data_IF_889713359257
#
_entry.id   IF_889713359257
#
_cell.length_a   1.000
_cell.length_b   1.000
_cell.length_c   1.000
_cell.angle_alpha   90.00
_cell.angle_beta   90.00
_cell.angle_gamma   90.00
#
_symmetry.space_group_name_H-M   'P 1'
#
loop_
_entity.id
_entity.type
_entity.pdbx_description
1 polymer ?
#
# COMPACT_ATOMS: atom_id res chain seq x y z
N UNK A 1 14.04 22.91 2.05
CA UNK A 1 14.16 20.85 2.24
C UNK A 1 12.96 20.92 1.87
N UNK A 2 11.85 19.87 1.54
CA UNK A 2 10.82 19.86 1.12
C UNK A 2 10.72 18.63 2.14
N UNK A 3 9.57 18.71 2.76
CA UNK A 3 9.15 17.68 4.35
C UNK A 3 8.91 16.46 3.59
N UNK A 4 7.92 16.46 2.63
CA UNK A 4 7.33 15.63 2.50
C UNK A 4 8.30 14.63 1.25
N UNK A 5 8.22 13.30 1.28
CA UNK A 5 8.80 12.58 -0.17
C UNK A 5 7.67 11.81 -1.19
N UNK A 6 6.36 12.10 -1.11
CA UNK A 6 5.43 11.90 -1.55
C UNK A 6 4.33 12.72 -1.29
N UNK A 7 3.69 13.25 -2.12
CA UNK A 7 2.16 14.13 -2.40
C UNK A 7 1.45 13.61 -3.29
N UNK A 8 0.49 13.08 -3.00
CA UNK A 8 -0.59 13.12 -3.89
C UNK A 8 -1.68 14.27 -3.81
N UNK A 9 -2.46 14.59 -4.43
CA UNK A 9 -2.78 15.99 -4.71
C UNK A 9 -4.16 15.68 -5.91
N UNK A 10 -5.23 15.27 -5.66
CA UNK A 10 -6.84 14.80 -5.79
C UNK A 10 -6.80 13.96 -6.90
N UNK A 11 -5.74 12.76 -6.68
CA UNK A 11 -5.68 11.95 -7.90
C UNK A 11 -7.10 11.06 -8.44
N UNK A 12 -7.03 11.21 -9.25
CA UNK A 12 -8.26 10.52 -9.69
C UNK A 12 -7.71 9.18 -10.98
N UNK A 13 -8.25 7.98 -10.76
CA UNK A 13 -8.02 7.20 -11.38
C UNK A 13 -9.12 6.39 -12.24
N UNK A 14 -9.40 5.86 -12.92
CA UNK A 14 -10.37 5.05 -13.87
C UNK A 14 -9.93 3.73 -14.38
N UNK A 15 -11.36 2.77 -13.85
CA UNK A 15 -10.69 1.96 -15.01
C UNK A 15 -12.05 1.28 -15.92
N UNK A 16 -11.19 1.11 -17.13
CA UNK A 16 -12.93 0.97 -18.36
C UNK A 16 -12.90 -0.90 -18.28
N UNK A 17 -14.77 -0.48 -17.94
CA UNK A 17 -15.38 -1.82 -17.54
C UNK A 17 -16.32 -1.88 -19.14
N UNK A 18 -16.44 -2.96 -20.00
CA UNK A 18 -17.24 -2.99 -21.00
C UNK A 18 -17.37 -1.66 -21.97
N UNK A 19 -16.08 -1.15 -22.15
CA UNK A 19 -16.06 0.32 -22.63
C UNK A 19 -16.41 1.36 -22.38
N UNK A 20 -16.96 1.73 -21.01
CA UNK A 20 -16.94 2.54 -19.88
C UNK A 20 -16.14 2.75 -19.15
N UNK A 21 -15.50 4.04 -19.03
CA UNK A 21 -14.75 4.38 -17.47
C UNK A 21 -15.61 4.54 -16.42
N UNK A 22 -14.81 4.23 -15.41
CA UNK A 22 -15.53 3.87 -13.88
C UNK A 22 -14.40 4.75 -12.96
N UNK A 23 -14.41 5.88 -12.31
CA UNK A 23 -13.85 6.18 -11.15
C UNK A 23 -13.77 5.10 -10.63
N UNK A 24 -12.27 4.45 -10.00
CA UNK A 24 -11.94 3.39 -9.24
C UNK A 24 -10.94 4.29 -7.82
N UNK A 25 -10.41 5.59 -7.77
CA UNK A 25 -9.95 6.28 -7.08
C UNK A 25 -10.18 7.41 -7.49
N UNK A 26 -10.43 8.25 -6.19
CA UNK A 26 -11.68 9.19 -6.16
C UNK A 26 -11.19 10.68 -5.42
N UNK A 27 -10.79 11.54 -5.87
CA UNK A 27 -9.46 13.04 -5.29
C UNK A 27 -9.22 12.16 -3.91
N UNK A 28 -8.09 11.21 -3.98
CA UNK A 28 -6.98 10.86 -3.15
C UNK A 28 -6.03 12.18 -2.96
N UNK A 29 -6.08 12.62 -1.79
CA UNK A 29 -4.79 13.30 -1.54
C UNK A 29 -4.37 13.07 0.31
N UNK A 30 -2.89 12.81 -0.36
CA UNK A 30 -2.13 12.36 1.11
C UNK A 30 -0.36 13.04 0.80
N UNK A 31 0.20 12.84 2.25
CA UNK A 31 1.36 13.38 2.02
C UNK A 31 2.20 12.38 2.71
N UNK A 32 3.48 11.76 2.61
CA UNK A 32 4.20 11.03 3.21
C UNK A 32 5.31 11.65 3.32
N UNK A 33 5.75 11.88 4.68
CA UNK A 33 7.19 12.32 5.22
C UNK A 33 8.59 11.42 4.62
N UNK A 34 9.50 12.21 4.70
CA UNK A 34 10.73 11.16 4.74
C UNK A 34 10.81 10.14 5.76
N UNK A 35 11.30 9.03 6.23
CA UNK A 35 11.49 7.88 6.96
C UNK A 35 9.80 7.45 7.95
N UNK A 36 8.82 8.15 6.97
CA UNK A 36 7.90 7.56 7.80
C UNK A 36 7.26 5.73 7.05
N UNK A 37 6.03 5.44 7.86
CA UNK A 37 5.72 4.52 7.47
C UNK A 37 3.98 4.68 7.20
N UNK A 38 3.48 4.61 6.34
CA UNK A 38 2.07 4.88 6.26
C UNK A 38 1.31 3.61 6.10
N UNK A 39 0.16 3.60 6.79
CA UNK A 39 -0.88 2.12 6.96
C UNK A 39 -1.63 2.71 5.44
N UNK A 40 -2.21 1.88 5.10
CA UNK A 40 -3.24 1.64 3.98
C UNK A 40 -4.45 0.53 4.15
N UNK A 41 -5.50 1.48 4.79
CA UNK A 41 -6.62 0.36 5.40
C UNK A 41 -7.76 -0.32 4.84
N UNK A 42 -8.11 -1.06 4.58
CA UNK A 42 -9.75 -0.71 4.34
C UNK A 42 -10.36 -2.42 3.75
N UNK A 43 -11.53 -2.39 3.78
CA UNK A 43 -11.85 -3.90 3.15
C UNK A 43 -11.56 -4.26 2.13
N UNK A 44 -11.50 -5.68 0.97
CA UNK A 44 -11.09 -5.95 0.01
C UNK A 44 -12.00 -5.30 -1.16
N UNK A 45 -11.25 -5.05 -2.35
CA UNK A 45 -11.65 -4.20 -3.31
C UNK A 45 -12.03 -2.44 -2.81
N UNK A 46 -11.99 -1.79 -1.85
CA UNK A 46 -11.89 -0.65 -1.46
C UNK A 46 -10.86 0.12 -2.26
N UNK A 47 -10.30 -0.35 -3.20
CA UNK A 47 -9.45 0.46 -4.80
C UNK A 47 -7.68 0.52 -3.78
N UNK A 48 -7.10 0.33 -3.07
CA UNK A 48 -5.57 -0.39 -1.76
C UNK A 48 -5.01 -0.26 -3.18
N UNK A 49 -4.83 -1.25 -3.92
CA UNK A 49 -3.82 -1.87 -4.99
C UNK A 49 -3.90 -1.17 -6.38
N UNK A 50 -5.20 -0.46 -6.65
CA UNK A 50 -5.06 0.55 -7.54
C UNK A 50 -4.57 2.21 -7.61
N UNK A 51 -4.57 1.97 -6.18
CA UNK A 51 -4.05 3.41 -5.81
C UNK A 51 -1.87 3.30 -5.93
N UNK A 52 -1.87 2.19 -5.40
CA UNK A 52 -0.27 2.24 -5.57
C UNK A 52 0.03 1.98 -6.57
N UNK A 53 -0.49 0.87 -7.92
CA UNK A 53 -0.38 0.96 -8.80
C UNK A 53 -0.07 2.29 -9.68
N UNK A 54 -1.32 2.69 -9.53
CA UNK A 54 -1.18 4.53 -9.88
C UNK A 54 0.20 5.31 -9.70
N UNK A 55 0.34 5.23 -8.39
CA UNK A 55 1.39 5.98 -8.42
C UNK A 55 2.76 5.56 -8.92
N UNK A 56 2.79 4.46 -9.21
CA UNK A 56 3.99 3.72 -10.00
C UNK A 56 4.07 3.63 -11.36
N UNK A 57 2.60 3.73 -12.02
CA UNK A 57 2.07 3.77 -13.33
C UNK A 57 2.32 2.17 -13.55
N UNK A 58 1.60 1.44 -12.98
CA UNK A 58 1.95 0.06 -13.39
C UNK A 58 0.57 -0.68 -14.00
N UNK A 59 -0.53 0.25 -13.84
CA UNK A 59 -2.04 -0.08 -14.64
C UNK A 59 -1.77 -0.07 -16.02
N UNK A 60 -2.29 -1.13 -16.44
CA UNK A 60 -2.35 -1.10 -18.07
C UNK A 60 -3.07 -0.11 -18.67
N UNK A 61 -2.59 0.77 -19.94
CA UNK A 61 -3.23 1.99 -19.93
C UNK A 61 -3.83 2.15 -20.58
N UNK A 62 -4.65 0.29 -21.49
CA UNK A 62 -5.88 0.19 -22.40
C UNK A 62 -6.99 0.04 -21.44
N UNK A 63 -6.72 -0.05 -20.36
CA UNK A 63 -7.95 -0.23 -19.46
C UNK A 63 -8.09 0.49 -17.94
N UNK A 64 -7.11 1.52 -17.96
CA UNK A 64 -6.64 2.07 -16.73
C UNK A 64 -6.22 3.99 -17.49
N UNK A 65 -6.63 4.49 -16.65
CA UNK A 65 -6.22 6.41 -17.08
C UNK A 65 -6.02 6.89 -15.17
N UNK A 66 -4.87 7.71 -15.04
CA UNK A 66 -5.12 8.72 -14.12
C UNK A 66 -6.27 10.24 -15.49
N UNK A 67 -7.04 10.63 -14.30
CA UNK A 67 -8.17 11.27 -15.22
C UNK A 67 -7.74 12.67 -14.53
N UNK A 68 -7.61 13.20 -13.33
CA UNK A 68 -7.23 13.81 -12.27
C UNK A 68 -6.01 13.92 -11.24
N UNK A 69 -5.67 15.04 -11.04
CA UNK A 69 -4.31 15.25 -10.15
C UNK A 69 -3.05 14.97 -10.07
N UNK A 70 -2.25 14.88 -9.15
CA UNK A 70 -0.47 14.78 -9.25
C UNK A 70 -0.42 13.85 -8.47
N UNK A 71 1.11 13.45 -8.15
CA UNK A 71 1.55 12.44 -8.13
C UNK A 71 3.22 12.92 -7.90
N UNK A 72 3.66 13.69 -6.48
CA UNK A 72 4.87 14.43 -6.89
C UNK A 72 5.67 13.58 -6.03
N UNK A 73 6.96 12.63 -6.32
CA UNK A 73 7.50 12.29 -5.74
C UNK A 73 9.21 12.71 -5.42
N UNK A 74 9.79 13.20 -4.37
CA UNK A 74 11.29 13.67 -4.47
C UNK A 74 11.06 15.27 -5.14
N UNK A 75 9.77 16.01 -5.16
CA UNK A 75 9.91 16.91 -5.61
C UNK A 75 9.93 17.63 -7.08
N UNK A 76 8.99 15.67 -7.68
CA UNK A 76 9.15 15.56 -9.39
C UNK A 76 7.91 15.05 -9.61
N UNK A 77 7.15 15.75 -10.21
CA UNK A 77 5.81 15.46 -10.80
C UNK A 77 5.63 14.35 -11.42
N UNK A 78 5.51 13.53 -11.07
CA UNK A 78 5.49 11.76 -12.15
C UNK A 78 4.10 11.42 -12.88
N UNK A 79 3.22 12.72 -13.09
CA UNK A 79 1.85 12.06 -13.65
C UNK A 79 2.86 12.98 -15.36
N UNK A 80 3.55 13.55 -15.06
CA UNK A 80 3.98 14.89 -16.21
C UNK A 80 5.36 13.78 -16.94
N UNK A 81 6.04 12.70 -16.27
CA UNK A 81 6.78 12.60 -16.93
C UNK A 81 6.60 11.54 -17.86
N UNK A 82 7.63 11.14 -18.78
CA UNK A 82 8.14 9.92 -19.76
C UNK A 82 7.86 8.66 -19.37
N UNK A 83 7.47 7.37 -20.11
CA UNK A 83 7.73 6.48 -19.89
C UNK A 83 9.46 5.94 -19.84
N UNK A 84 9.55 6.45 -20.26
CA UNK A 84 11.28 6.23 -19.94
C UNK A 84 12.10 7.02 -18.57
N UNK A 85 11.61 8.01 -18.24
CA UNK A 85 11.83 8.33 -16.80
C UNK A 85 11.06 7.54 -15.91
N UNK A 86 10.23 7.01 -16.00
CA UNK A 86 9.73 6.77 -15.05
C UNK A 86 10.14 4.86 -14.82
N UNK A 87 10.56 4.10 -15.84
CA UNK A 87 11.81 3.01 -16.25
C UNK A 87 12.97 3.26 -14.98
N UNK A 88 13.44 4.85 -15.03
CA UNK A 88 14.63 5.10 -14.41
C UNK A 88 14.02 5.19 -12.90
N UNK A 89 12.87 5.03 -12.41
CA UNK A 89 12.46 5.27 -11.33
C UNK A 89 11.95 4.34 -10.08
N UNK A 90 11.37 3.34 -11.36
CA UNK A 90 10.60 1.96 -10.81
C UNK A 90 11.76 1.45 -10.57
N UNK A 91 11.61 0.36 -9.19
CA UNK A 91 12.97 -0.23 -8.32
C UNK A 91 14.12 0.32 -8.85
N UNK A 92 14.33 1.54 -8.61
CA UNK A 92 15.29 2.28 -8.47
C UNK A 92 15.11 3.54 -7.28
N UNK A 93 13.89 3.95 -7.66
CA UNK A 93 13.53 5.02 -6.17
C UNK A 93 12.60 4.84 -5.63
N UNK A 94 11.41 3.77 -6.33
CA UNK A 94 10.80 3.50 -5.89
C UNK A 94 10.67 1.35 -6.04
N UNK A 95 10.58 0.85 -4.73
CA UNK A 95 10.50 -0.48 -4.87
C UNK A 95 9.05 -1.23 -4.88
N UNK A 96 8.44 -1.76 -5.02
CA UNK A 96 7.57 -2.74 -4.58
C UNK A 96 7.70 -3.81 -4.57
N UNK A 97 6.76 -4.27 -3.31
CA UNK A 97 6.56 -5.79 -2.35
C UNK A 97 5.45 -6.14 -2.74
N UNK A 98 4.94 -7.11 -3.90
CA UNK A 98 3.70 -7.50 -4.75
C UNK A 98 3.12 -8.24 -3.80
N UNK A 99 1.48 -8.42 -3.30
CA UNK A 99 0.55 -9.37 -2.84
C UNK A 99 1.10 -10.84 -2.66
N UNK A 100 1.50 -11.02 -4.09
CA UNK A 100 1.59 -12.60 -4.42
C UNK A 100 3.08 -13.05 -4.84
N UNK A 101 3.91 -13.72 -3.96
CA UNK A 101 5.12 -13.94 -3.96
C UNK A 101 5.43 -15.17 -4.97
N UNK A 102 4.03 -16.28 -5.14
CA UNK A 102 4.10 -17.13 -6.47
C UNK A 102 4.20 -16.35 -7.61
N UNK A 103 3.59 -15.06 -7.93
CA UNK A 103 3.32 -14.45 -9.16
C UNK A 103 4.28 -13.65 -9.59
N UNK A 104 4.59 -12.91 -8.30
CA UNK A 104 5.89 -11.84 -8.66
C UNK A 104 7.30 -12.03 -8.81
N UNK A 105 7.80 -13.50 -8.74
CA UNK A 105 8.59 -14.29 -9.03
C UNK A 105 8.58 -15.22 -10.28
N UNK A 106 9.27 -14.42 -11.12
CA UNK A 106 9.17 -15.97 -12.84
C UNK A 106 9.92 -16.77 -12.06
N UNK A 107 9.02 -18.03 -12.24
CA UNK A 107 8.91 -19.35 -12.07
C UNK A 107 10.43 -19.97 -12.82
N UNK A 108 10.51 -19.57 -14.19
CA UNK A 108 11.82 -20.16 -15.17
C UNK A 108 13.22 -19.87 -14.70
N UNK A 109 13.58 -18.88 -13.79
CA UNK A 109 14.60 -17.82 -13.63
C UNK A 109 14.72 -18.53 -12.27
N UNK A 110 16.21 -18.24 -12.02
CA UNK A 110 17.00 -18.48 -10.57
C UNK A 110 16.86 -17.26 -9.77
N UNK A 111 17.09 -17.43 -8.71
CA UNK A 111 16.80 -16.26 -7.81
C UNK A 111 17.77 -15.31 -8.42
N UNK A 112 19.15 -15.81 -8.20
CA UNK A 112 20.11 -14.60 -8.48
C UNK A 112 20.16 -13.89 -10.02
N UNK A 113 19.61 -14.69 -11.20
CA UNK A 113 19.01 -13.84 -11.84
C UNK A 113 18.22 -12.70 -11.92
N UNK A 114 17.05 -13.01 -11.20
CA UNK A 114 16.14 -11.88 -10.89
C UNK A 114 16.46 -10.95 -9.65
N UNK A 115 17.52 -11.21 -8.35
CA UNK A 115 18.51 -9.86 -7.98
C UNK A 115 18.78 -9.19 -8.96
N UNK A 116 19.73 -10.11 -9.76
CA UNK A 116 20.95 -9.40 -10.31
C UNK A 116 20.67 -8.19 -11.55
N UNK A 117 19.74 -8.39 -11.75
CA UNK A 117 19.03 -7.67 -12.83
C UNK A 117 18.85 -6.43 -12.67
N UNK A 118 17.74 -6.02 -12.09
CA UNK A 118 17.59 -4.89 -11.10
C UNK A 118 19.13 -4.03 -10.72
N UNK A 119 19.92 -4.42 -10.31
CA UNK A 119 21.03 -3.75 -9.85
C UNK A 119 22.10 -3.47 -11.02
N UNK A 120 22.24 -4.88 -12.19
CA UNK A 120 22.79 -4.72 -13.21
C UNK A 120 22.25 -2.89 -13.97
N UNK A 121 20.53 -2.93 -14.06
CA UNK A 121 20.19 -2.37 -14.92
C UNK A 121 20.35 -0.59 -14.03
N UNK A 122 19.82 -0.86 -12.63
CA UNK A 122 19.88 0.61 -12.31
C UNK A 122 20.68 1.15 -11.52
N UNK A 123 21.84 0.54 -11.08
CA UNK A 123 23.06 0.60 -10.13
C UNK A 123 24.23 1.12 -10.84
N UNK A 124 24.13 0.23 -12.15
CA UNK A 124 25.46 0.07 -13.25
C UNK A 124 26.63 -0.66 -13.01
N UNK A 125 26.12 -1.88 -12.17
CA UNK A 125 27.52 -2.49 -11.42
C UNK A 125 27.46 -3.66 -12.55
N UNK A 126 28.85 -4.10 -12.60
CA UNK A 126 29.24 -5.29 -13.30
C UNK A 126 29.16 -6.78 -13.13
N UNK A 127 28.71 -7.42 -13.48
CA UNK A 127 27.66 -8.96 -12.75
C UNK A 127 28.56 -9.24 -11.26
N UNK A 128 29.93 -9.27 -11.13
CA UNK A 128 30.78 -9.96 -10.07
C UNK A 128 30.30 -9.08 -8.64
N UNK A 129 29.89 -7.86 -8.97
CA UNK A 129 29.41 -6.65 -7.82
C UNK A 129 28.28 -7.26 -7.76
N UNK A 130 27.44 -7.08 -8.95
CA UNK A 130 26.05 -7.69 -8.70
C UNK A 130 26.19 -8.91 -7.95
N UNK A 131 26.45 -9.64 -7.93
CA UNK A 131 26.13 -11.01 -7.47
C UNK A 131 26.68 -11.07 -5.94
N UNK A 132 27.56 -10.17 -5.45
CA UNK A 132 28.15 -9.92 -4.11
C UNK A 132 27.30 -9.09 -3.72
N UNK A 133 26.63 -8.00 -4.14
CA UNK A 133 25.62 -7.05 -3.27
C UNK A 133 24.16 -8.20 -3.47
N UNK A 134 24.04 -9.03 -4.65
CA UNK A 134 22.89 -10.15 -4.18
C UNK A 134 22.88 -10.85 -3.00
N UNK A 135 24.28 -11.50 -2.36
CA UNK A 135 24.17 -12.07 -1.39
C UNK A 135 24.14 -11.42 -0.37
N UNK A 136 24.82 -10.32 -0.07
CA UNK A 136 24.48 -9.26 1.23
C UNK A 136 23.26 -8.75 1.53
N UNK A 137 22.01 -8.58 0.42
CA UNK A 137 20.81 -8.40 0.41
C UNK A 137 19.96 -9.85 0.72
N UNK A 138 20.31 -10.88 0.33
CA UNK A 138 19.72 -12.08 0.59
C UNK A 138 20.06 -12.14 2.29
N UNK A 139 21.63 -12.15 2.92
CA UNK A 139 21.82 -12.34 4.15
C UNK A 139 20.94 -11.03 5.33
N UNK A 140 20.72 -10.28 4.59
CA UNK A 140 20.65 -8.64 5.56
C UNK A 140 18.88 -9.16 5.58
N UNK A 141 18.31 -9.93 4.39
CA UNK A 141 16.52 -10.37 4.79
C UNK A 141 16.71 -11.55 5.64
N UNK A 142 17.57 -12.29 6.28
CA UNK A 142 17.57 -13.41 7.15
C UNK A 142 17.57 -14.80 6.37
N UNK A 143 18.30 -14.92 5.44
CA UNK A 143 18.45 -16.16 4.20
C UNK A 143 19.53 -17.15 4.68
N UNK A 144 19.90 -17.95 5.54
CA UNK A 144 21.08 -18.72 6.04
C UNK A 144 21.56 -19.20 4.87
N UNK A 145 21.14 -19.66 3.98
CA UNK A 145 21.69 -20.39 2.64
C UNK A 145 21.96 -20.01 1.42
N UNK A 146 22.91 -19.28 1.41
CA UNK A 146 22.47 -17.56 0.44
C UNK A 146 22.97 -18.48 -0.49
N UNK A 147 24.20 -19.32 -1.02
CA UNK A 147 24.41 -19.73 -2.08
C UNK A 147 23.65 -20.49 -2.98
N UNK A 148 22.98 -21.70 -1.80
CA UNK A 148 21.65 -22.59 -2.09
C UNK A 148 20.68 -21.67 -2.69
N UNK A 149 20.06 -20.59 -2.18
CA UNK A 149 18.74 -20.35 -2.61
C UNK A 149 19.30 -18.72 -3.77
N UNK A 150 20.22 -18.55 -3.88
CA UNK A 150 20.92 -17.86 -5.49
C UNK A 150 20.90 -19.20 -6.99
N UNK A 151 21.25 -20.38 -6.63
CA UNK A 151 20.78 -21.13 -7.67
C UNK A 151 19.64 -21.81 -7.41
N UNK A 152 18.78 -21.59 -6.50
CA UNK A 152 17.90 -22.31 -7.18
C UNK A 152 16.32 -21.20 -7.80
N UNK A 153 15.47 -22.18 -7.91
CA UNK A 153 14.36 -21.65 -8.56
C UNK A 153 13.36 -21.32 -7.42
N UNK A 154 11.89 -20.62 -8.01
CA UNK A 154 11.21 -20.33 -6.76
C UNK A 154 10.55 -21.08 -6.04
N UNK A 155 10.05 -22.30 -7.29
CA UNK A 155 9.04 -23.27 -6.48
C UNK A 155 10.13 -23.78 -5.39
N UNK A 156 11.57 -24.14 -5.07
CA UNK A 156 11.92 -24.91 -4.36
C UNK A 156 12.06 -24.38 -3.20
N UNK A 157 11.86 -23.21 -3.37
CA UNK A 157 12.15 -22.14 -1.76
C UNK A 157 10.74 -21.89 -0.82
N UNK A 158 10.59 -22.11 0.59
CA UNK A 158 9.27 -22.12 1.61
C UNK A 158 8.58 -20.77 1.41
N UNK A 159 7.41 -20.52 0.80
CA UNK A 159 6.42 -19.31 1.26
C UNK A 159 7.45 -18.38 2.24
N UNK A 160 7.57 -18.20 3.15
CA UNK A 160 8.58 -17.25 3.78
C UNK A 160 9.73 -17.29 3.19
N UNK A 161 10.66 -17.78 2.53
CA UNK A 161 11.75 -17.98 1.78
C UNK A 161 11.37 -16.94 0.70
N UNK A 162 10.30 -17.22 -0.12
CA UNK A 162 9.99 -16.36 -1.63
C UNK A 162 9.39 -14.96 -1.05
N UNK A 163 8.93 -14.64 0.20
CA UNK A 163 8.79 -13.51 0.86
C UNK A 163 10.07 -12.75 1.21
N UNK A 164 11.00 -13.33 2.03
CA UNK A 164 12.57 -12.55 1.99
C UNK A 164 13.37 -12.12 0.66
N UNK A 165 12.97 -13.15 -0.44
CA UNK A 165 13.93 -13.01 -1.68
C UNK A 165 13.01 -12.00 -2.38
N UNK A 166 11.98 -11.97 -2.46
CA UNK A 166 10.97 -10.61 -2.84
C UNK A 166 11.32 -9.19 -2.71
N UNK A 167 11.29 -9.09 -0.96
CA UNK A 167 11.83 -8.38 0.08
C UNK A 167 13.18 -7.19 -0.73
N UNK A 168 14.31 -8.15 -0.58
CA UNK A 168 15.47 -8.23 -1.22
C UNK A 168 15.81 -7.62 -2.51
N UNK A 169 14.63 -8.47 -3.79
CA UNK A 169 14.62 -7.52 -4.99
C UNK A 169 14.36 -6.26 -4.75
N UNK A 170 13.06 -5.96 -4.01
CA UNK A 170 12.21 -4.67 -4.16
C UNK A 170 13.19 -3.92 -3.28
N UNK A 171 14.11 -3.99 -2.43
CA UNK A 171 15.21 -3.38 -1.92
C UNK A 171 16.78 -3.13 -2.45
N UNK A 172 16.52 -4.07 -3.66
CA UNK A 172 18.11 -4.26 -4.06
C UNK A 172 19.02 -3.17 -4.80
N UNK A 173 17.94 -2.29 -4.99
CA UNK A 173 19.16 -0.72 -5.21
C UNK A 173 18.40 0.46 -4.21
N UNK A 174 18.44 0.25 -3.00
CA UNK A 174 18.12 0.90 -2.12
C UNK A 174 17.10 2.10 -2.26
N UNK A 175 15.64 2.15 -2.13
CA UNK A 175 14.56 2.85 -3.16
C UNK A 175 14.24 3.85 -1.36
N UNK A 176 14.45 4.64 -1.81
CA UNK A 176 13.40 6.01 -0.86
C UNK A 176 12.24 5.46 -0.39
N UNK A 177 11.37 5.07 -1.31
CA UNK A 177 10.02 4.41 -1.05
C UNK A 177 10.02 2.98 -1.30
N UNK A 178 9.04 2.31 -0.35
CA UNK A 178 8.68 0.90 -0.26
C UNK A 178 7.50 1.05 -0.28
N UNK A 179 6.64 0.28 -1.52
CA UNK A 179 5.14 0.06 -1.29
C UNK A 179 5.65 -1.34 -0.91
N UNK A 180 4.55 -1.51 0.11
CA UNK A 180 4.06 -3.22 0.13
C UNK A 180 2.85 -3.32 0.47
N UNK A 181 2.24 -3.92 -0.59
CA UNK A 181 0.82 -4.38 -1.17
C UNK A 181 0.58 -5.90 -0.14
N UNK A 182 0.22 -5.85 0.93
CA UNK A 182 -0.47 -6.91 1.54
C UNK A 182 0.71 -8.42 1.70
N UNK A 183 2.35 -7.79 2.48
CA UNK A 183 3.30 -8.04 2.25
C UNK A 183 3.52 -9.76 2.92
N UNK A 184 2.26 -9.36 3.90
CA UNK A 184 1.80 -10.93 4.83
C UNK A 184 0.97 -11.93 4.39
N UNK A 185 0.02 -11.81 3.38
CA UNK A 185 -0.85 -12.61 3.25
C UNK A 185 -0.76 -14.01 2.77
N UNK A 186 -0.89 -14.54 2.97
CA UNK A 186 -0.68 -16.49 3.04
C UNK A 186 0.30 -16.80 4.02
N UNK A 187 0.47 -16.05 4.59
CA UNK A 187 1.50 -16.43 5.55
C UNK A 187 1.28 -16.62 7.09
N UNK A 188 1.87 -17.73 7.56
CA UNK A 188 1.33 -18.21 9.13
C UNK A 188 1.71 -16.71 10.29
N UNK A 189 0.89 -16.48 11.38
CA UNK A 189 1.34 -15.64 12.21
C UNK A 189 2.39 -15.37 12.69
N UNK A 190 3.56 -16.40 12.58
CA UNK A 190 5.07 -16.03 13.17
C UNK A 190 5.52 -15.78 12.18
N UNK A 191 5.47 -16.00 10.60
CA UNK A 191 6.51 -15.57 9.69
C UNK A 191 5.59 -13.70 9.41
N UNK A 192 4.55 -13.71 9.51
CA UNK A 192 4.47 -12.38 9.50
C UNK A 192 4.72 -11.66 10.57
N UNK A 193 4.56 -12.00 11.49
CA UNK A 193 5.24 -11.31 12.78
C UNK A 193 7.17 -10.70 12.38
N UNK A 194 7.79 -11.98 11.82
CA UNK A 194 9.00 -12.03 11.30
C UNK A 194 9.55 -11.34 10.19
N UNK A 195 8.76 -11.02 8.97
CA UNK A 195 8.32 -9.72 8.03
C UNK A 195 8.63 -8.43 8.24
N UNK A 196 7.38 -8.34 9.08
CA UNK A 196 7.50 -7.27 9.68
C UNK A 196 8.37 -6.60 10.41
N UNK A 197 8.64 -6.95 11.11
CA UNK A 197 9.86 -6.87 11.99
C UNK A 197 11.35 -6.87 11.15
N UNK A 198 11.01 -7.19 9.76
CA UNK A 198 12.52 -7.04 9.08
C UNK A 198 12.36 -5.86 8.02
N UNK A 199 11.02 -5.40 7.65
CA UNK A 199 10.84 -4.44 7.01
C UNK A 199 10.97 -3.24 8.19
N UNK A 200 10.92 -3.19 9.35
CA UNK A 200 10.87 -2.05 10.35
C UNK A 200 12.28 -1.78 10.56
N UNK A 201 13.38 -2.95 10.01
CA UNK A 201 14.88 -2.88 10.56
C UNK A 201 15.19 -2.24 9.19
N UNK A 202 15.18 -2.93 8.06
CA UNK A 202 15.26 -2.06 6.73
C UNK A 202 14.92 -0.60 6.74
N UNK A 203 13.58 -0.52 7.03
CA UNK A 203 13.64 1.02 6.71
C UNK A 203 14.28 1.76 7.76
N UNK A 204 14.77 1.36 9.10
CA UNK A 204 15.45 2.25 9.77
C UNK A 204 16.62 2.10 8.98
N UNK A 205 17.78 1.00 8.55
CA UNK A 205 18.68 0.77 8.12
C UNK A 205 18.83 1.97 7.10
N UNK A 206 18.22 1.98 5.91
CA UNK A 206 18.21 2.06 4.62
C UNK A 206 17.69 3.99 4.58
N UNK A 207 17.03 4.09 5.89
CA UNK A 207 16.22 5.26 5.70
C UNK A 207 15.09 5.68 5.03
N UNK A 208 14.36 4.72 4.37
CA UNK A 208 13.25 4.60 3.32
C UNK A 208 11.71 5.31 4.06
N UNK A 209 10.72 5.58 3.32
CA UNK A 209 9.29 5.58 3.52
C UNK A 209 8.79 4.13 3.68
N UNK A 210 7.91 3.63 4.06
CA UNK A 210 7.48 2.54 4.02
C UNK A 210 5.70 2.81 3.08
N UNK A 211 4.95 2.51 2.47
CA UNK A 211 3.59 2.76 2.40
C UNK A 211 3.20 0.97 2.38
N UNK A 212 2.39 0.71 3.58
CA UNK A 212 2.13 -0.56 3.88
C UNK A 212 0.31 -0.87 4.17
N UNK A 213 -0.01 -1.97 2.84
CA UNK A 213 -1.31 -1.94 2.60
C UNK A 213 -1.33 -3.17 3.18
N UNK A 214 -2.41 -3.52 4.31
CA UNK A 214 -3.04 -4.62 4.62
C UNK A 214 -4.73 -4.20 5.10
N UNK A 215 -5.39 -5.30 5.04
CA UNK A 215 -6.52 -5.34 6.07
C UNK A 215 -6.45 -5.49 7.20
N UNK A 216 -5.16 -5.82 8.13
CA UNK A 216 -4.99 -6.34 9.40
C UNK A 216 -4.52 -4.89 10.08
N UNK A 217 -5.15 -4.06 11.08
CA UNK A 217 -5.68 -2.79 12.09
C UNK A 217 -4.57 -3.62 12.72
N UNK A 218 -4.37 -4.62 13.69
CA UNK A 218 -2.97 -4.80 14.39
C UNK A 218 -1.91 -4.32 13.88
N UNK A 219 -1.47 -5.12 12.66
CA UNK A 219 -0.35 -4.29 12.41
C UNK A 219 0.08 -2.85 11.98
N UNK A 220 -0.85 -2.58 11.65
CA UNK A 220 -1.14 -1.04 11.41
C UNK A 220 -1.36 -0.32 13.28
N UNK A 221 -1.77 -0.64 14.06
CA UNK A 221 -1.59 0.24 15.31
C UNK A 221 -0.19 -0.44 15.93
N UNK A 222 0.69 -1.48 15.45
CA UNK A 222 2.35 -1.90 15.81
C UNK A 222 3.11 -1.07 14.77
N UNK A 223 3.48 -1.31 13.48
CA UNK A 223 3.84 -0.71 12.95
C UNK A 223 4.01 0.60 12.42
N UNK A 224 2.88 1.26 11.92
CA UNK A 224 2.54 2.42 11.71
C UNK A 224 2.87 3.88 12.32
N UNK A 225 3.22 5.16 11.90
CA UNK A 225 3.40 6.03 12.16
C UNK A 225 1.77 6.89 11.89
N UNK A 226 1.38 6.59 10.86
CA UNK A 226 0.49 7.25 10.37
C UNK A 226 -0.77 5.86 9.67
N UNK A 227 -1.94 6.77 9.60
CA UNK A 227 -2.79 5.32 9.08
C UNK A 227 -3.83 6.16 7.96
N UNK A 228 -4.06 5.56 6.53
CA UNK A 228 -4.81 6.19 5.64
C UNK A 228 -5.99 4.95 5.60
N UNK A 229 -7.36 5.36 6.04
CA UNK A 229 -8.40 4.38 5.74
C UNK A 229 -9.23 4.58 4.35
N UNK A 230 -9.43 3.43 3.75
CA UNK A 230 -10.08 3.84 2.66
C UNK A 230 -11.40 2.95 2.56
N UNK A 231 -12.33 3.61 1.40
CA UNK A 231 -13.81 2.83 1.53
C UNK A 231 -14.06 3.30 -0.02
N UNK A 232 -14.23 2.09 -0.84
CA UNK A 232 -15.12 2.43 -2.01
C UNK A 232 -14.38 3.58 -3.23
N UNK A 233 -12.90 2.85 -3.08
CA UNK A 233 -12.16 4.27 -3.72
C UNK A 233 -11.85 6.00 -3.12
N UNK A 234 -12.02 6.18 -2.03
CA UNK A 234 -11.93 7.47 -1.51
C UNK A 234 -11.43 6.68 0.22
N UNK A 235 -10.66 7.71 0.09
CA UNK A 235 -10.31 8.51 1.68
C UNK A 235 -11.19 8.83 2.67
N UNK A 236 -11.96 7.99 3.47
CA UNK A 236 -12.80 8.06 4.87
C UNK A 236 -12.29 8.89 5.95
N UNK A 237 -11.26 8.52 6.43
CA UNK A 237 -10.20 9.12 7.39
C UNK A 237 -8.68 8.83 7.64
N UNK A 238 -7.80 9.90 8.07
CA UNK A 238 -6.58 10.04 7.40
C UNK A 238 -5.92 10.82 8.36
N UNK A 239 -4.43 10.34 9.61
CA UNK A 239 -4.44 11.09 9.78
C UNK A 239 -3.23 9.84 10.94
N UNK A 240 -2.37 10.72 11.88
CA UNK A 240 -1.66 10.21 12.84
C UNK A 240 -2.48 8.99 13.68
N UNK A 241 -1.35 8.07 13.56
CA UNK A 241 -1.71 6.61 14.30
C UNK A 241 -2.74 6.73 15.34
N UNK A 242 -2.08 7.38 16.35
CA UNK A 242 -2.70 7.92 17.84
C UNK A 242 -4.27 8.47 17.43
N UNK A 243 -4.34 9.34 16.69
CA UNK A 243 -5.55 10.17 16.48
C UNK A 243 -6.58 9.23 15.47
N UNK A 244 -6.48 7.77 15.05
CA UNK A 244 -7.48 7.41 13.83
C UNK A 244 -7.81 6.47 14.83
N UNK A 245 -6.62 5.86 15.63
CA UNK A 245 -7.21 4.20 15.84
C UNK A 245 -7.71 4.70 17.36
N UNK A 246 -7.43 5.55 18.16
CA UNK A 246 -7.68 5.81 19.87
C UNK A 246 -9.02 6.73 19.52
N UNK A 247 -9.16 7.49 18.76
CA UNK A 247 -10.15 8.60 18.38
C UNK A 247 -10.90 8.48 17.23
N UNK A 248 -11.10 7.11 16.52
CA UNK A 248 -11.62 7.72 15.28
C UNK A 248 -13.04 7.76 15.06
N UNK A 249 -13.05 8.80 14.20
CA UNK A 249 -14.03 9.84 13.74
C UNK A 249 -14.98 9.20 12.89
N UNK A 250 -14.65 8.67 11.77
CA UNK A 250 -15.30 8.29 10.35
C UNK A 250 -16.56 7.04 10.91
N UNK A 251 -17.75 6.78 10.79
CA UNK A 251 -18.51 5.62 11.61
C UNK A 251 -18.07 4.17 10.67
N UNK A 252 -17.21 4.37 9.60
CA UNK A 252 -16.61 2.82 8.64
C UNK A 252 -15.30 2.80 9.70
N UNK A 253 -14.29 3.63 9.99
CA UNK A 253 -13.37 3.61 10.99
C UNK A 253 -13.71 2.90 12.35
N UNK A 254 -14.42 3.32 12.89
CA UNK A 254 -15.49 2.69 14.43
C UNK A 254 -15.29 1.16 14.04
N UNK A 255 -16.66 1.08 12.82
CA UNK A 255 -16.71 -0.65 12.86
C UNK A 255 -15.51 -1.72 12.31
N UNK A 256 -14.77 -0.92 11.39
CA UNK A 256 -13.41 -1.61 11.08
C UNK A 256 -12.87 -1.56 12.46
N UNK A 257 -12.81 -0.89 13.17
CA UNK A 257 -11.98 -1.48 14.64
C UNK A 257 -12.58 -2.08 15.31
N UNK A 258 -13.71 -2.28 15.67
CA UNK A 258 -14.74 -3.29 16.40
C UNK A 258 -14.11 -4.62 16.01
N UNK A 259 -14.03 -5.01 14.71
CA UNK A 259 -13.77 -6.28 14.03
C UNK A 259 -12.93 -6.88 14.39
N UNK A 260 -11.48 -6.19 15.23
CA UNK A 260 -10.75 -6.61 15.94
C UNK A 260 -11.10 -7.13 17.64
N UNK A 261 -10.44 -8.74 17.88
CA UNK A 261 -10.61 -9.73 18.82
C UNK A 261 -9.63 -8.67 19.96
N UNK A 262 -10.68 -8.34 20.87
CA UNK A 262 -10.15 -7.35 21.57
C UNK A 262 -9.39 -8.28 23.32
N UNK A 263 -8.03 -8.39 23.30
CA UNK A 263 -7.99 -9.59 24.19
C UNK A 263 -8.16 -9.69 25.67
N UNK A 264 -9.06 -8.27 26.44
CA UNK A 264 -9.62 -8.18 27.49
C UNK A 264 -11.09 -8.68 27.63
N UNK A 265 -11.82 -8.28 26.51
CA UNK A 265 -13.31 -8.58 26.29
C UNK A 265 -13.73 -10.20 25.67
N UNK A 266 -14.06 -10.87 26.61
CA UNK A 266 -14.99 -12.14 26.25
C UNK A 266 -16.35 -11.92 25.55
N UNK A 267 -16.14 -11.92 24.14
CA UNK A 267 -17.14 -11.34 23.40
C UNK A 267 -17.36 -12.54 22.37
N UNK A 268 -18.33 -13.20 22.76
CA UNK A 268 -19.23 -14.77 22.15
C UNK A 268 -19.19 -14.27 20.83
N UNK A 269 -19.64 -12.73 20.01
CA UNK A 269 -19.31 -12.43 18.68
C UNK A 269 -19.07 -11.04 18.58
N UNK A 270 -17.73 -11.71 17.25
CA UNK A 270 -17.18 -10.16 17.05
C UNK A 270 -17.96 -9.34 15.84
N UNK A 271 -18.23 -8.21 16.01
CA UNK A 271 -19.06 -7.35 14.96
C UNK A 271 -18.38 -7.43 13.69
N UNK A 272 -19.74 -7.44 12.79
CA UNK A 272 -19.10 -7.75 11.15
C UNK A 272 -19.83 -6.22 10.41
N UNK A 273 -19.12 -5.89 9.69
CA UNK A 273 -19.93 -4.61 9.25
C UNK A 273 -20.44 -5.34 7.89
N UNK A 274 -21.92 -5.35 8.19
CA UNK A 274 -23.17 -5.79 7.46
C UNK A 274 -22.78 -5.45 6.13
N UNK A 275 -23.26 -6.18 4.60
CA UNK A 275 -23.41 -5.80 3.46
C UNK A 275 -21.88 -6.10 3.16
N UNK A 276 -21.80 -5.43 1.63
CA UNK A 276 -20.93 -5.54 0.95
C UNK A 276 -20.07 -4.30 0.51
N UNK A 277 -18.85 -3.83 0.11
CA UNK A 277 -18.33 -2.96 -0.27
C UNK A 277 -18.96 -2.56 -2.02
N UNK A 278 -20.00 -1.51 -2.28
CA UNK A 278 -20.56 -1.48 -3.78
C UNK A 278 -19.29 -1.99 -4.30
N UNK A 279 -19.71 -2.03 -5.75
CA UNK A 279 -18.88 -2.43 -7.00
C UNK A 279 -18.81 -0.80 -7.43
N UNK A 280 -17.70 -1.33 -8.11
CA UNK A 280 -16.81 0.01 -8.72
C UNK A 280 -18.13 1.23 -10.07
N UNK A 281 -19.14 -0.05 -10.62
CA UNK A 281 -19.86 0.10 -11.15
C UNK A 281 -20.99 0.95 -10.89
N UNK A 282 -20.93 0.84 -9.31
CA UNK A 282 -22.80 1.08 -8.14
C UNK A 282 -22.22 2.24 -7.78
N UNK A 283 -20.91 2.77 -7.93
CA UNK A 283 -20.59 4.01 -7.02
C UNK A 283 -21.57 5.05 -7.55
N UNK A 284 -21.51 5.67 -6.32
CA UNK A 284 -22.53 7.30 -7.44
C UNK A 284 -21.80 8.60 -6.28
N UNK A 285 -21.23 9.19 -7.38
CA UNK A 285 -20.65 10.28 -6.40
C UNK A 285 -21.64 11.53 -5.66
N UNK A 286 -23.06 11.41 -6.24
CA UNK A 286 -23.63 12.23 -5.59
C UNK A 286 -24.62 12.01 -4.37
N UNK A 287 -23.86 11.10 -3.35
CA UNK A 287 -24.20 10.45 -2.32
C UNK A 287 -22.87 9.86 -1.46
N UNK A 288 -22.90 10.22 -0.23
CA UNK A 288 -22.06 9.07 0.29
C UNK A 288 -21.92 7.70 0.33
N UNK A 289 -20.76 7.24 -0.03
CA UNK A 289 -20.50 5.69 -0.82
C UNK A 289 -20.95 5.05 0.30
N UNK A 290 -20.27 5.10 1.82
CA UNK A 290 -20.93 4.49 2.80
C UNK A 290 -22.37 4.47 3.27
N UNK A 291 -23.33 5.06 2.87
CA UNK A 291 -24.30 5.74 3.34
C UNK A 291 -25.64 4.61 3.79
N UNK A 292 -25.53 3.25 2.56
CA UNK A 292 -26.16 2.35 3.05
C UNK A 292 -25.77 1.27 4.05
N UNK A 293 -24.58 1.27 4.72
CA UNK A 293 -23.46 0.36 5.67
C UNK A 293 -23.38 1.37 7.07
N UNK A 294 -24.15 2.71 6.77
CA UNK A 294 -23.40 3.69 8.33
C UNK A 294 -24.45 3.53 8.74
N UNK A 295 -24.36 2.95 10.21
CA UNK A 295 -25.06 3.06 11.35
C UNK A 295 -25.98 4.66 12.36
N UNK A 296 -24.67 5.82 11.50
CA UNK A 296 -25.36 6.85 11.67
C UNK A 296 -25.41 7.80 10.37
N UNK A 297 -26.76 7.16 9.49
CA UNK A 297 -26.73 7.92 8.19
C UNK A 297 -27.37 9.18 8.91
N UNK A 298 -27.59 10.12 7.90
CA UNK A 298 -28.40 11.60 8.07
C UNK A 298 -29.02 11.41 6.22
N UNK A 299 -30.36 12.48 6.04
CA UNK A 299 -30.70 12.46 5.47
C UNK A 299 -30.00 13.16 3.99
N UNK A 300 -28.85 13.93 4.56
CA UNK A 300 -27.68 14.66 3.40
C UNK A 300 -27.23 13.74 2.94
N UNK A 301 -27.14 12.20 3.79
CA UNK A 301 -25.58 11.14 3.44
C UNK A 301 -26.30 10.83 2.04
N UNK A 302 -27.87 10.99 1.30
CA UNK A 302 -28.32 10.34 0.51
C UNK A 302 -28.31 10.82 -0.76
N UNK A 303 -28.05 12.41 -0.16
CA UNK A 303 -28.29 13.53 -1.31
C UNK A 303 -26.60 14.50 -1.62
N UNK A 304 -26.14 14.09 -1.05
CA UNK A 304 -24.49 15.06 -1.59
C UNK A 304 -23.33 13.90 -1.07
N UNK A 305 -22.18 13.98 -1.14
CA UNK A 305 -20.79 13.63 -0.95
C UNK A 305 -20.31 14.36 0.14
N UNK A 306 -20.29 14.08 0.94
CA UNK A 306 -18.72 14.12 2.14
C UNK A 306 -17.95 14.98 1.52
N UNK A 307 -17.69 16.22 2.14
CA UNK A 307 -16.43 16.82 1.85
C UNK A 307 -15.09 16.30 2.79
N UNK A 308 -14.31 16.03 2.29
CA UNK A 308 -13.07 16.37 3.17
C UNK A 308 -13.02 17.14 4.59
N UNK A 309 -13.07 17.15 5.97
CA UNK A 309 -12.69 18.28 6.74
C UNK A 309 -11.18 18.07 7.79
N UNK A 310 -10.59 18.95 8.12
CA UNK A 310 -9.74 18.76 9.05
C UNK A 310 -10.51 19.12 10.20
N UNK A 311 -10.44 18.05 10.73
CA UNK A 311 -10.49 17.69 12.48
C UNK A 311 -9.93 17.31 13.40
N UNK A 312 -9.35 18.38 14.53
CA UNK A 312 -8.42 17.92 14.88
C UNK A 312 -6.91 17.75 14.45
N UNK A 313 -6.17 16.86 14.41
CA UNK A 313 -4.99 16.40 13.67
C UNK A 313 -5.81 14.92 12.56
N UNK A 314 -7.00 15.20 12.32
CA UNK A 314 -7.02 13.88 11.01
C UNK A 314 -7.97 14.73 10.17
N UNK A 315 -7.87 14.15 8.75
CA UNK A 315 -8.54 14.37 8.15
C UNK A 315 -10.16 13.59 7.73
N UNK A 316 -10.85 13.83 7.86
CA UNK A 316 -12.36 13.14 7.73
C UNK A 316 -12.97 13.33 6.57
N UNK A 317 -14.23 12.44 5.82
CA UNK A 317 -14.54 12.67 4.89
C UNK A 317 -16.45 12.48 5.51
N UNK A 318 -17.18 13.06 6.69
CA UNK A 318 -18.10 12.33 7.15
C UNK A 318 -19.30 13.54 7.23
N UNK A 319 -20.27 13.91 7.16
CA UNK A 319 -21.34 15.03 7.27
C UNK A 319 -21.49 15.08 8.79
N UNK A 320 -21.42 13.97 9.25
CA UNK A 320 -21.51 14.53 11.02
C UNK A 320 -20.40 15.36 11.50
N UNK A 321 -19.82 16.00 10.87
CA UNK A 321 -18.71 16.93 11.49
C UNK A 321 -18.63 18.22 10.36
N UNK A 322 -19.46 18.08 9.59
CA UNK A 322 -20.69 18.99 8.60
C UNK A 322 -20.97 20.53 9.88
N UNK A 323 -20.92 21.39 10.24
CA UNK A 323 -21.48 22.16 11.06
C UNK A 323 -22.67 22.88 9.94
#
# INVERSE_FOLDING_TARGET
MDKYLLEIKDLETSIKIENKWYPTIDQISLNLEKNEILGVVGESGCGKSILNKSVIRLLPDRISKITNGKVIFDSKDLTKITEKEYQNIRGKEIGMIFQEPMTALNPVFKIKEQIIEPIILHLKKNKKEAYQLAKQLLEDVGIARVEEVLNSYPHQLSGGMRQRVMIAIAISCNPKLLIADEPTTALDVTVQAQILDLLKKLQRKNKMSIILVTHDLSVVSEFCDSVMVMYAGQIVEYGNLKDVIVNPKHPYTKKLLNTIPKLDEDTEYLEVIEGLVPNITEFNNKQCRFVNRCPKKMNICSQCEPRILNINNSKVRCHLFND
#
